data_IF_292727400753
#
_entry.id   IF_292727400753
#
_cell.length_a   1.000
_cell.length_b   1.000
_cell.length_c   1.000
_cell.angle_alpha   90.00
_cell.angle_beta   90.00
_cell.angle_gamma   90.00
#
_symmetry.space_group_name_H-M   'P 1'
#
loop_
_entity.id
_entity.type
_entity.pdbx_description
1 polymer ?
#
# COMPACT_ATOMS: atom_id res chain seq x y z
N UNK A 1 -23.14 -10.29 -0.80
CA UNK A 1 -22.39 -9.68 -2.08
C UNK A 1 -21.58 -9.21 -1.02
N UNK A 2 -21.85 -7.79 -0.39
CA UNK A 2 -20.96 -6.81 0.05
C UNK A 2 -20.11 -6.81 1.17
N UNK A 3 -20.01 -8.09 2.13
CA UNK A 3 -19.36 -9.00 3.13
C UNK A 3 -18.17 -9.23 2.60
N UNK A 4 -18.05 -10.60 1.57
CA UNK A 4 -16.86 -11.08 0.98
C UNK A 4 -16.00 -10.10 0.46
N UNK A 5 -16.57 -9.42 -0.17
CA UNK A 5 -15.41 -7.62 -1.00
C UNK A 5 -14.70 -7.60 0.48
N UNK A 6 -15.50 -7.40 1.69
CA UNK A 6 -14.09 -6.53 2.82
C UNK A 6 -13.01 -7.94 2.84
N UNK A 7 -13.24 -9.25 3.14
CA UNK A 7 -12.21 -10.00 3.23
C UNK A 7 -11.61 -10.16 1.82
N UNK A 8 -11.62 -10.08 0.61
CA UNK A 8 -10.81 -9.95 -0.42
C UNK A 8 -10.03 -8.41 -0.46
N UNK A 9 -10.64 -7.30 -0.08
CA UNK A 9 -9.97 -6.37 0.14
C UNK A 9 -9.00 -6.29 1.40
N UNK A 10 -9.15 -6.84 2.19
CA UNK A 10 -7.79 -6.84 3.38
C UNK A 10 -7.28 -7.77 3.05
N UNK A 11 -7.56 -8.94 2.34
CA UNK A 11 -6.58 -10.01 1.99
C UNK A 11 -5.69 -9.00 0.90
N UNK A 12 -6.15 -8.90 -0.08
CA UNK A 12 -5.34 -7.78 -0.79
C UNK A 12 -4.34 -7.01 -0.36
N UNK A 13 -4.85 -6.20 0.65
CA UNK A 13 -3.48 -5.59 1.17
C UNK A 13 -2.60 -6.20 2.18
N UNK A 14 -3.47 -7.42 2.46
CA UNK A 14 -2.30 -7.79 3.11
C UNK A 14 -1.15 -8.67 2.09
N UNK A 15 -1.75 -9.35 1.29
CA UNK A 15 -0.78 -9.63 0.42
C UNK A 15 0.03 -8.35 -0.50
N UNK A 16 -0.12 -6.85 -0.76
CA UNK A 16 0.66 -5.68 -1.01
C UNK A 16 1.71 -5.92 0.33
N UNK A 17 1.11 -6.30 1.68
CA UNK A 17 2.34 -5.54 2.64
C UNK A 17 2.98 -6.80 2.85
N UNK A 18 2.92 -7.74 2.51
CA UNK A 18 3.94 -8.83 2.85
C UNK A 18 5.13 -8.43 1.18
N UNK A 19 4.36 -8.78 0.44
CA UNK A 19 5.22 -8.77 -0.89
C UNK A 19 6.22 -7.48 -0.98
N UNK A 20 5.93 -5.91 -0.49
CA UNK A 20 6.53 -4.93 -0.56
C UNK A 20 7.45 -5.31 0.63
N UNK A 21 6.86 -5.83 2.22
CA UNK A 21 8.09 -6.15 3.13
C UNK A 21 8.94 -7.17 3.09
N UNK A 22 9.14 -8.17 2.21
CA UNK A 22 9.79 -9.15 2.07
C UNK A 22 10.54 -8.59 1.11
N UNK A 23 10.28 -8.05 -0.23
CA UNK A 23 10.89 -7.51 -1.27
C UNK A 23 12.06 -6.41 -0.72
N UNK A 24 11.41 -5.60 -0.03
CA UNK A 24 12.45 -4.50 0.64
C UNK A 24 13.46 -5.51 1.45
N UNK A 25 13.08 -6.56 2.53
CA UNK A 25 14.10 -6.99 3.11
C UNK A 25 14.95 -7.72 2.25
N UNK A 26 14.52 -8.53 1.32
CA UNK A 26 15.54 -8.91 0.37
C UNK A 26 16.42 -8.04 -0.06
N UNK A 27 16.06 -7.23 -0.93
CA UNK A 27 17.10 -6.00 -1.84
C UNK A 27 18.10 -5.29 -0.62
N UNK A 28 16.90 -4.89 0.70
CA UNK A 28 18.31 -3.98 1.25
C UNK A 28 19.44 -4.81 1.85
N UNK A 29 18.77 -6.57 2.05
CA UNK A 29 20.31 -7.34 2.90
C UNK A 29 21.04 -7.51 1.97
N UNK A 30 20.60 -7.68 0.87
CA UNK A 30 21.60 -8.18 -0.48
C UNK A 30 22.80 -6.89 -1.08
N UNK A 31 22.05 -5.54 -1.22
CA UNK A 31 22.92 -4.44 -0.98
C UNK A 31 23.93 -3.91 -0.11
N UNK A 32 23.18 -4.35 1.48
CA UNK A 32 24.30 -4.33 2.33
C UNK A 32 25.29 -5.15 2.48
N UNK A 33 25.05 -6.27 2.33
CA UNK A 33 25.87 -7.48 1.76
C UNK A 33 27.18 -7.18 0.89
N UNK A 34 27.08 -6.53 -0.26
CA UNK A 34 27.75 -6.05 -0.84
C UNK A 34 28.44 -4.77 -0.53
N UNK A 35 27.58 -4.13 0.03
CA UNK A 35 28.44 -2.66 0.63
C UNK A 35 29.28 -2.87 1.64
N UNK A 36 29.38 -3.80 2.60
CA UNK A 36 29.90 -4.21 3.50
C UNK A 36 31.10 -5.07 2.23
N UNK A 37 31.39 -5.81 1.29
CA UNK A 37 32.72 -6.27 0.43
C UNK A 37 33.66 -4.59 0.11
N UNK A 38 32.68 -4.09 -0.40
CA UNK A 38 33.05 -2.50 -0.91
C UNK A 38 34.26 -1.89 0.47
N UNK A 39 32.92 -1.88 1.37
CA UNK A 39 33.69 -1.03 2.37
C UNK A 39 33.68 -1.36 3.88
N UNK A 40 34.31 -2.51 3.88
CA UNK A 40 34.16 -3.37 5.46
C UNK A 40 34.11 -2.66 6.57
N UNK A 41 34.51 -1.18 6.75
CA UNK A 41 35.22 -0.60 7.59
C UNK A 41 34.00 0.46 7.80
N UNK A 42 33.47 0.81 7.23
CA UNK A 42 32.56 2.00 7.21
C UNK A 42 30.98 1.23 6.91
N UNK A 43 30.24 1.84 8.21
CA UNK A 43 28.76 1.38 8.35
C UNK A 43 27.58 1.98 7.66
N UNK A 44 28.19 3.63 7.45
CA UNK A 44 27.59 4.76 7.21
C UNK A 44 26.32 4.28 6.01
N UNK A 45 27.21 3.68 4.63
CA UNK A 45 26.61 3.50 3.66
C UNK A 45 25.03 2.58 3.64
N UNK A 46 25.24 1.23 5.15
CA UNK A 46 24.09 0.46 5.50
C UNK A 46 23.23 1.31 5.64
N UNK A 47 23.30 2.69 7.02
CA UNK A 47 21.85 3.15 7.22
C UNK A 47 21.71 3.64 6.43
N UNK A 48 22.31 4.20 5.39
CA UNK A 48 21.33 4.87 4.38
C UNK A 48 21.14 3.95 2.75
N UNK A 49 21.39 2.73 2.86
CA UNK A 49 20.57 2.07 2.31
C UNK A 49 19.73 1.59 2.59
N UNK A 50 19.31 1.28 3.94
CA UNK A 50 18.27 0.71 4.79
C UNK A 50 17.24 2.12 4.57
N UNK A 51 17.73 3.58 4.59
CA UNK A 51 16.77 4.33 4.74
C UNK A 51 16.16 4.32 3.43
N UNK A 52 16.99 4.59 2.45
CA UNK A 52 16.22 4.69 0.74
C UNK A 52 15.44 3.52 0.44
N UNK A 53 15.25 1.99 1.13
CA UNK A 53 14.53 0.98 0.62
C UNK A 53 13.48 1.06 1.61
N UNK A 54 13.33 1.67 2.61
CA UNK A 54 11.99 2.05 3.89
C UNK A 54 11.44 3.45 2.66
N UNK A 55 11.64 3.93 2.18
CA UNK A 55 11.16 5.28 1.42
C UNK A 55 11.05 5.08 0.25
N UNK A 56 11.32 3.98 -0.23
CA UNK A 56 10.72 3.10 -1.53
C UNK A 56 9.94 2.61 -1.30
N UNK A 57 9.48 1.34 0.02
CA UNK A 57 8.13 0.93 0.18
C UNK A 57 7.39 1.70 0.63
N UNK A 58 7.58 2.95 1.03
CA UNK A 58 6.51 4.22 1.47
C UNK A 58 5.93 4.41 0.35
N UNK A 59 6.65 4.70 -0.73
CA UNK A 59 6.13 5.22 -2.16
C UNK A 59 5.90 4.21 -2.68
N UNK A 60 5.91 2.89 -2.81
CA UNK A 60 5.07 2.14 -3.54
C UNK A 60 3.92 2.10 -2.88
N UNK A 61 3.26 1.88 -1.43
CA UNK A 61 2.50 1.87 -0.77
C UNK A 61 1.01 3.24 -0.90
N UNK A 62 2.13 3.99 -1.34
CA UNK A 62 1.13 5.45 -1.90
C UNK A 62 0.64 5.57 -3.12
N UNK A 63 1.94 5.04 -4.11
CA UNK A 63 1.21 5.03 -5.30
C UNK A 63 0.81 3.55 -5.69
N UNK A 64 0.84 2.67 -5.04
CA UNK A 64 0.37 0.98 -5.87
C UNK A 64 -0.97 0.99 -6.65
N UNK A 65 -1.56 1.87 -6.39
CA UNK A 65 -3.31 2.13 -6.76
C UNK A 65 -3.06 2.42 -8.16
N UNK A 66 -2.56 3.56 -8.47
CA UNK A 66 -2.05 4.33 -9.37
C UNK A 66 -1.86 3.67 -11.07
N UNK A 67 -1.22 2.50 -10.82
CA UNK A 67 -0.90 1.48 -12.04
C UNK A 67 -2.30 0.66 -12.43
N UNK A 68 -3.04 1.68 -13.23
CA UNK A 68 -4.01 1.13 -13.73
C UNK A 68 -5.16 0.89 -12.81
N UNK A 69 -5.08 1.05 -11.92
CA UNK A 69 -6.14 1.21 -10.45
C UNK A 69 -6.33 -0.14 -10.04
N UNK A 70 -4.56 -0.84 -9.93
CA UNK A 70 -4.55 -1.97 -9.27
C UNK A 70 -3.28 -1.91 -8.89
N UNK A 71 -3.07 -2.18 -7.42
CA UNK A 71 -2.11 -2.99 -6.70
C UNK A 71 -1.64 -4.67 -6.87
N UNK A 72 -0.41 -4.99 -6.65
CA UNK A 72 -0.11 -6.46 -7.26
C UNK A 72 -0.69 -7.19 -6.19
N UNK A 73 -1.26 -6.57 -5.04
CA UNK A 73 -1.86 -7.70 -4.19
C UNK A 73 -3.58 -7.90 -5.07
N UNK A 74 -4.53 -6.43 -5.27
CA UNK A 74 -5.19 -6.13 -5.72
C UNK A 74 -5.53 -6.94 -7.26
N UNK A 75 -4.40 -7.25 -7.15
CA UNK A 75 -4.44 -7.90 -9.07
C UNK A 75 -4.68 -9.34 -8.90
N UNK A 76 -3.89 -9.83 -7.68
CA UNK A 76 -3.86 -11.26 -7.53
C UNK A 76 -5.56 -11.39 -7.25
N UNK A 77 -5.94 -10.40 -6.26
CA UNK A 77 -7.51 -11.08 -5.97
C UNK A 77 -8.38 -10.33 -6.61
N UNK A 78 -8.34 -10.15 -7.99
CA UNK A 78 -9.36 -9.51 -8.65
C UNK A 78 -9.99 -8.61 -8.51
N UNK A 79 -9.48 -7.48 -8.40
CA UNK A 79 -9.89 -6.08 -7.58
C UNK A 79 -9.38 -4.66 -8.47
N UNK A 80 -10.33 -3.96 -8.65
CA UNK A 80 -9.67 -2.44 -9.28
C UNK A 80 -10.47 -1.83 -8.68
N UNK A 81 -9.56 -0.51 -8.40
CA UNK A 81 -10.00 0.68 -7.79
C UNK A 81 -10.40 1.68 -9.11
N UNK A 82 -11.74 2.07 -9.18
CA UNK A 82 -12.10 3.22 -9.85
C UNK A 82 -12.52 4.48 -9.44
N UNK A 83 -12.36 5.18 -10.36
CA UNK A 83 -12.34 6.84 -9.93
C UNK A 83 -14.47 7.29 -9.87
N UNK A 84 -15.30 7.80 -9.96
CA UNK A 84 -16.52 8.01 -9.86
C UNK A 84 -16.70 7.72 -11.94
N UNK A 85 -16.13 8.58 -12.46
CA UNK A 85 -16.25 8.44 -13.85
C UNK A 85 -16.24 6.67 -14.10
N UNK A 86 -15.86 5.74 -13.50
CA UNK A 86 -15.18 4.40 -13.97
C UNK A 86 -14.31 4.43 -14.59
N UNK A 87 -13.13 4.93 -14.67
CA UNK A 87 -11.98 5.09 -14.61
C UNK A 87 -10.80 4.42 -13.88
N UNK A 88 -10.07 4.17 -14.13
CA UNK A 88 -8.79 3.71 -13.31
C UNK A 88 -8.46 4.50 -12.44
N UNK A 89 -8.32 4.25 -11.05
CA UNK A 89 -7.44 5.09 -10.38
C UNK A 89 -6.02 5.62 -10.54
N UNK A 90 -6.51 7.43 -10.60
CA UNK A 90 -5.15 7.76 -11.02
C UNK A 90 -3.71 7.76 -9.69
N UNK A 91 -2.59 8.41 -9.83
CA UNK A 91 -1.52 8.14 -8.77
C UNK A 91 -2.20 9.50 -7.79
N UNK A 92 -2.33 10.13 -8.83
CA UNK A 92 -3.12 11.57 -7.62
C UNK A 92 -4.02 10.82 -6.61
N UNK A 93 -4.77 10.41 -6.81
CA UNK A 93 -6.17 9.40 -6.17
C UNK A 93 -5.72 8.25 -5.28
N UNK A 94 -4.36 7.55 -5.48
CA UNK A 94 -4.12 6.54 -4.88
C UNK A 94 -3.21 7.19 -3.75
N UNK A 95 -2.24 8.54 -4.19
CA UNK A 95 -1.73 8.63 -2.61
C UNK A 95 -2.96 9.26 -1.90
N UNK A 96 -3.29 10.54 -2.38
CA UNK A 96 -4.81 10.81 -1.35
C UNK A 96 -5.24 9.29 -0.26
N UNK A 97 -5.78 8.44 -0.93
CA UNK A 97 -6.19 7.42 -0.46
C UNK A 97 -5.34 6.42 0.66
N UNK A 98 -4.10 6.37 0.39
CA UNK A 98 -3.01 5.64 0.91
C UNK A 98 -2.11 6.79 1.67
N UNK A 99 -2.29 7.99 1.98
CA UNK A 99 -1.92 8.79 2.90
C UNK A 99 -2.25 9.03 3.88
N UNK A 100 -3.68 8.77 4.08
CA UNK A 100 -4.31 8.33 5.47
C UNK A 100 -3.85 7.54 6.35
N UNK A 101 -3.15 6.29 5.64
CA UNK A 101 -2.82 5.20 6.63
C UNK A 101 -1.88 5.52 7.22
N UNK A 102 -0.47 6.77 7.27
CA UNK A 102 0.44 7.28 8.15
C UNK A 102 -0.39 8.03 9.18
N UNK A 103 -1.31 8.48 9.31
CA UNK A 103 -2.26 8.98 10.22
C UNK A 103 -2.55 7.92 11.42
N UNK A 104 -2.19 7.84 12.58
CA UNK A 104 -2.90 6.57 13.16
C UNK A 104 -4.03 6.94 14.03
N UNK A 105 -4.33 8.30 13.94
CA UNK A 105 -5.86 8.67 14.67
C UNK A 105 -6.96 8.33 13.62
N UNK A 106 -6.70 8.72 12.18
CA UNK A 106 -7.30 7.94 11.35
C UNK A 106 -7.88 6.72 11.11
N UNK A 107 -6.80 5.81 11.47
CA UNK A 107 -6.86 4.68 10.90
C UNK A 107 -7.47 3.65 12.74
N UNK A 108 -7.90 4.66 13.76
CA UNK A 108 -8.37 4.30 14.99
C UNK A 108 -9.57 4.21 14.59
N UNK A 109 -9.83 5.69 13.54
CA UNK A 109 -11.63 6.16 13.62
C UNK A 109 -12.01 5.15 12.37
N UNK A 110 -11.15 4.83 11.43
CA UNK A 110 -11.81 4.14 10.48
C UNK A 110 -12.03 2.52 10.95
N UNK A 111 -11.47 2.36 11.72
CA UNK A 111 -10.91 0.92 12.08
C UNK A 111 -12.65 0.61 13.38
N UNK A 112 -13.04 2.19 14.12
CA UNK A 112 -14.01 2.13 15.14
C UNK A 112 -15.25 2.08 14.29
N UNK A 113 -15.10 2.83 12.94
CA UNK A 113 -16.21 2.63 11.71
C UNK A 113 -16.67 1.53 11.30
N UNK A 114 -15.30 0.97 10.87
CA UNK A 114 -15.50 -0.44 10.56
C UNK A 114 -16.28 -1.38 11.46
N UNK A 115 -15.89 -1.67 12.34
CA UNK A 115 -16.88 -1.90 13.75
C UNK A 115 -18.30 -1.43 13.98
N UNK A 116 -18.76 -0.39 14.11
CA UNK A 116 -19.95 0.42 14.07
C UNK A 116 -20.80 0.43 12.67
N UNK A 117 -19.93 0.45 11.63
CA UNK A 117 -21.22 0.77 10.22
C UNK A 117 -20.43 -0.11 9.44
N UNK A 118 -20.14 -1.26 9.42
CA UNK A 118 -19.75 -2.34 8.44
C UNK A 118 -19.77 -2.05 7.33
N UNK A 119 -21.16 -1.38 6.59
CA UNK A 119 -20.66 -0.76 5.54
C UNK A 119 -20.77 0.73 4.72
N UNK A 120 -19.86 1.07 5.49
CA UNK A 120 -19.10 2.47 5.02
C UNK A 120 -18.00 2.20 4.57
N UNK A 121 -18.19 3.45 3.13
CA UNK A 121 -17.01 3.50 2.75
C UNK A 121 -15.81 4.15 3.44
N UNK A 122 -14.53 3.58 3.10
CA UNK A 122 -13.36 3.56 3.68
C UNK A 122 -13.40 5.69 3.97
N UNK A 123 -12.26 5.99 4.74
CA UNK A 123 -12.27 7.40 4.56
C UNK A 123 -11.74 7.98 3.50
N UNK A 124 -10.67 6.95 2.90
CA UNK A 124 -9.63 7.31 1.86
C UNK A 124 -10.88 7.25 0.61
N UNK A 125 -11.95 5.96 0.64
CA UNK A 125 -12.41 6.28 -0.87
C UNK A 125 -13.38 7.06 -0.72
N UNK A 126 -13.90 7.82 0.30
CA UNK A 126 -14.45 9.15 0.29
C UNK A 126 -14.01 10.15 -0.18
N UNK A 127 -12.67 10.59 0.08
CA UNK A 127 -11.63 11.88 0.26
C UNK A 127 -11.12 11.51 -1.33
N UNK A 128 -11.05 10.41 -1.88
CA UNK A 128 -10.41 9.96 -3.25
C UNK A 128 -11.69 10.10 -4.18
N UNK A 129 -12.72 10.20 -3.81
CA UNK A 129 -13.78 9.85 -4.59
C UNK A 129 -14.04 8.38 -5.63
N UNK A 130 -12.98 7.31 -4.94
CA UNK A 130 -13.37 6.08 -5.33
C UNK A 130 -13.82 4.99 -4.61
N UNK A 131 -14.20 3.67 -5.74
CA UNK A 131 -14.40 2.94 -5.29
C UNK A 131 -13.81 1.35 -5.80
N UNK A 132 -14.11 0.34 -5.16
CA UNK A 132 -13.37 -1.02 -5.47
C UNK A 132 -14.32 -1.54 -5.90
N UNK A 133 -13.91 -2.31 -7.12
CA UNK A 133 -14.93 -3.39 -7.87
C UNK A 133 -14.20 -4.52 -7.61
N UNK A 134 -14.61 -5.41 -8.18
CA UNK A 134 -13.76 -7.02 -8.55
C UNK A 134 -13.86 -6.76 -10.69
N UNK A 135 -12.87 -7.38 -10.91
CA UNK A 135 -12.48 -7.30 -12.62
C UNK A 135 -13.21 -7.59 -13.30
#
# INVERSE_FOLDING_TARGET
MRSYLKGLRFAAFLIDALLTTILILILANLTSALLLRIFPKISFPIYINWIFFIILGIAYILFKDGFGGKSIGKRIMGLIVLQKDKSPCSFKSSFLRNFLLFLPIINFYEFYLFLSKPNSPRLGEKISNTKIDET
#
